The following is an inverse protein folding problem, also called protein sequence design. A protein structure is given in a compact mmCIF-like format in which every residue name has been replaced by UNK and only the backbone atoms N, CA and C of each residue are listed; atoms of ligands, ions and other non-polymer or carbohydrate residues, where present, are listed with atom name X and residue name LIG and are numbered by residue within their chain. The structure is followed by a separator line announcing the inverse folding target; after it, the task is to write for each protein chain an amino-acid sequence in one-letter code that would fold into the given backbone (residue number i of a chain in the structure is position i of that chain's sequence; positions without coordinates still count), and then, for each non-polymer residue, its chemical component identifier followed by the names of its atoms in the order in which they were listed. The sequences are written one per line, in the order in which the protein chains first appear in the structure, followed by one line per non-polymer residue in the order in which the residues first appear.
data_IF_067720615616
#
_entry.id   IF_067720615616
#
_cell.length_a   1.000
_cell.length_b   1.000
_cell.length_c   1.000
_cell.angle_alpha   90.00
_cell.angle_beta   90.00
_cell.angle_gamma   90.00
#
_symmetry.space_group_name_H-M   'P 1'
#
loop_
_entity.id
_entity.type
_entity.pdbx_description
1 polymer ?
#
# COMPACT_ATOMS: atom_id res chain seq x y z
N UNK A 1 -8.68 -18.85 -5.06
CA UNK A 1 -9.71 -17.94 -6.13
C UNK A 1 -10.70 -18.82 -7.29
N UNK A 2 -9.80 -19.41 -8.19
CA UNK A 2 -10.91 -19.77 -9.29
C UNK A 2 -12.40 -20.79 -9.05
N UNK A 3 -12.00 -21.65 -7.93
CA UNK A 3 -13.04 -22.71 -6.90
C UNK A 3 -14.48 -21.74 -6.72
N UNK A 4 -13.94 -20.58 -5.80
CA UNK A 4 -15.27 -19.31 -5.98
C UNK A 4 -15.90 -19.20 -6.87
N UNK A 5 -14.84 -18.33 -7.68
CA UNK A 5 -15.72 -18.15 -9.07
C UNK A 5 -16.81 -19.20 -10.10
N UNK A 6 -16.01 -20.56 -9.82
CA UNK A 6 -16.77 -21.64 -10.52
C UNK A 6 -18.52 -22.02 -9.72
N UNK A 7 -18.88 -21.07 -8.64
CA UNK A 7 -20.29 -21.90 -8.46
C UNK A 7 -20.95 -20.66 -8.90
N UNK A 8 -20.98 -19.25 -8.94
CA UNK A 8 -21.43 -18.78 -9.98
C UNK A 8 -21.98 -18.94 -11.55
N UNK A 9 -21.25 -19.82 -12.21
CA UNK A 9 -20.90 -20.31 -12.98
C UNK A 9 -21.77 -21.58 -13.54
N UNK A 10 -21.58 -22.33 -12.17
CA UNK A 10 -22.62 -23.51 -11.96
C UNK A 10 -23.76 -23.48 -11.50
N UNK A 11 -24.20 -22.54 -10.58
CA UNK A 11 -25.51 -22.16 -10.49
C UNK A 11 -26.60 -21.66 -11.42
N UNK A 12 -25.75 -20.78 -12.43
CA UNK A 12 -26.39 -19.97 -13.17
C UNK A 12 -26.94 -21.16 -14.35
N UNK A 13 -26.05 -22.43 -14.57
CA UNK A 13 -25.95 -23.67 -15.50
C UNK A 13 -27.22 -24.80 -14.89
N UNK A 14 -27.61 -25.07 -13.69
CA UNK A 14 -28.45 -25.31 -12.91
C UNK A 14 -29.81 -24.43 -13.15
N UNK A 15 -29.36 -23.14 -12.65
CA UNK A 15 -30.56 -22.56 -12.71
C UNK A 15 -31.64 -22.57 -14.37
N UNK A 16 -30.84 -22.47 -15.42
CA UNK A 16 -31.38 -22.65 -16.39
C UNK A 16 -31.46 -23.86 -17.04
N UNK A 17 -31.47 -25.10 -16.14
CA UNK A 17 -31.61 -26.46 -16.45
C UNK A 17 -33.16 -26.84 -15.34
N UNK A 18 -33.28 -26.08 -14.81
CA UNK A 18 -34.46 -26.18 -13.80
C UNK A 18 -36.17 -25.31 -14.11
N UNK A 19 -36.70 -26.23 -14.70
CA UNK A 19 -38.29 -26.26 -14.94
C UNK A 19 -39.51 -25.34 -13.98
N UNK A 20 -38.75 -25.80 -12.90
CA UNK A 20 -39.99 -25.48 -11.61
C UNK A 20 -39.60 -24.12 -10.89
N UNK A 21 -40.36 -23.19 -11.07
CA UNK A 21 -39.94 -21.78 -11.03
C UNK A 21 -40.08 -21.19 -9.26
N UNK A 22 -40.50 -21.90 -8.43
CA UNK A 22 -40.00 -21.75 -7.08
C UNK A 22 -38.43 -22.07 -6.77
N UNK A 23 -38.34 -23.11 -7.09
CA UNK A 23 -37.02 -23.60 -7.76
C UNK A 23 -35.68 -22.92 -7.98
N UNK A 24 -36.53 -22.26 -9.10
CA UNK A 24 -35.95 -20.80 -9.98
C UNK A 24 -35.44 -19.90 -9.27
N UNK A 25 -36.33 -19.46 -8.34
CA UNK A 25 -36.49 -18.08 -7.47
C UNK A 25 -35.52 -18.15 -6.38
N UNK A 26 -35.05 -20.02 -5.78
CA UNK A 26 -34.55 -19.54 -5.09
C UNK A 26 -33.08 -20.18 -5.47
N UNK A 27 -32.92 -20.63 -6.91
CA UNK A 27 -31.92 -20.59 -7.25
C UNK A 27 -30.97 -19.21 -7.42
N UNK A 28 -32.15 -17.84 -8.08
CA UNK A 28 -31.62 -16.66 -8.27
C UNK A 28 -31.07 -15.95 -7.22
N UNK A 29 -31.81 -16.57 -6.32
CA UNK A 29 -31.34 -15.77 -4.58
C UNK A 29 -29.68 -16.29 -4.27
N UNK A 30 -29.63 -17.57 -4.02
CA UNK A 30 -28.25 -18.44 -4.32
C UNK A 30 -26.99 -17.75 -5.24
N UNK A 31 -27.55 -17.35 -6.49
CA UNK A 31 -26.71 -17.12 -7.49
C UNK A 31 -26.54 -15.74 -7.07
N UNK A 32 -27.27 -14.49 -6.62
CA UNK A 32 -26.97 -13.07 -6.43
C UNK A 32 -26.37 -13.40 -5.04
N UNK A 33 -26.22 -14.33 -4.06
CA UNK A 33 -25.33 -14.20 -3.11
C UNK A 33 -23.87 -14.79 -2.89
N UNK A 34 -24.01 -15.85 -4.37
CA UNK A 34 -22.08 -16.19 -4.18
C UNK A 34 -22.18 -15.13 -5.34
N UNK A 35 -22.50 -14.56 -6.02
CA UNK A 35 -21.81 -13.48 -6.88
C UNK A 35 -21.02 -12.12 -5.99
N UNK A 36 -22.05 -11.97 -4.98
CA UNK A 36 -22.11 -11.00 -3.88
C UNK A 36 -20.44 -11.07 -3.06
N UNK A 37 -20.78 -12.51 -2.61
CA UNK A 37 -19.66 -13.13 -1.50
C UNK A 37 -18.61 -12.88 -2.62
N UNK A 38 -18.18 -13.03 -4.00
CA UNK A 38 -16.89 -13.16 -4.50
C UNK A 38 -16.44 -11.79 -4.83
N UNK A 39 -18.19 -10.41 -4.94
CA UNK A 39 -17.44 -9.80 -5.47
C UNK A 39 -16.71 -9.03 -3.76
N UNK A 40 -17.27 -9.48 -2.58
CA UNK A 40 -16.35 -8.80 -1.77
C UNK A 40 -15.02 -9.63 -1.54
N UNK A 41 -15.12 -10.44 -1.72
CA UNK A 41 -13.45 -11.40 -1.65
C UNK A 41 -12.54 -10.77 -2.15
N UNK A 42 -13.08 -10.66 -3.24
CA UNK A 42 -12.54 -10.04 -4.61
C UNK A 42 -12.00 -8.61 -4.07
N UNK A 43 -12.65 -7.23 -3.51
CA UNK A 43 -11.98 -6.45 -2.73
C UNK A 43 -11.41 -6.66 -1.64
N UNK A 44 -11.77 -7.40 -1.06
CA UNK A 44 -10.63 -8.01 0.28
C UNK A 44 -9.36 -7.90 0.01
N UNK A 45 -9.31 -9.27 -0.64
CA UNK A 45 -7.84 -9.46 -1.43
C UNK A 45 -7.27 -8.01 -2.41
N UNK A 46 -7.77 -7.46 -3.04
CA UNK A 46 -6.98 -6.09 -3.68
C UNK A 46 -6.96 -4.92 -2.61
N UNK A 47 -7.70 -4.83 -1.45
CA UNK A 47 -7.17 -4.14 -0.40
C UNK A 47 -5.80 -4.58 0.15
N UNK A 48 -6.13 -5.90 0.46
CA UNK A 48 -4.78 -6.67 1.39
C UNK A 48 -3.94 -6.62 0.49
N UNK A 49 -3.52 -6.68 -1.17
CA UNK A 49 -2.99 -6.62 -2.17
C UNK A 49 -2.51 -4.94 -2.19
N UNK A 50 -3.04 -3.86 -2.03
CA UNK A 50 -2.64 -2.71 -1.84
C UNK A 50 -2.23 -2.08 -0.21
N UNK A 51 -2.41 -2.51 0.47
CA UNK A 51 -2.14 -2.37 1.41
C UNK A 51 0.04 -2.87 1.75
N UNK A 52 -0.34 -3.87 1.18
CA UNK A 52 0.96 -4.59 1.46
C UNK A 52 2.21 -3.97 0.40
N UNK A 53 1.50 -3.49 -0.59
CA UNK A 53 2.49 -2.52 -1.97
C UNK A 53 2.67 -1.13 -0.80
N UNK A 54 1.76 -0.49 0.22
CA UNK A 54 2.05 0.35 0.46
C UNK A 54 3.20 0.52 1.60
N UNK A 55 2.54 -0.74 2.75
CA UNK A 55 4.16 -0.74 3.48
C UNK A 55 5.06 -1.56 3.11
N UNK A 56 5.39 -2.15 1.91
CA UNK A 56 6.70 -2.06 1.15
C UNK A 56 7.41 -1.22 0.24
N UNK A 57 6.35 0.12 0.16
CA UNK A 57 6.97 1.30 0.03
C UNK A 57 7.34 2.39 1.37
N UNK A 58 6.61 2.28 2.23
CA UNK A 58 6.81 3.01 3.54
C UNK A 58 7.95 2.22 4.07
N UNK A 59 8.49 0.80 3.50
CA UNK A 59 9.92 0.48 4.20
C UNK A 59 11.17 0.80 3.82
N UNK A 60 10.92 1.26 2.44
CA UNK A 60 12.04 2.29 1.18
C UNK A 60 12.24 3.39 2.20
N UNK A 61 11.15 4.20 2.56
CA UNK A 61 11.48 5.97 2.34
C UNK A 61 12.15 5.95 3.94
N UNK A 62 13.09 6.70 4.08
CA UNK A 62 13.55 7.14 5.71
C UNK A 62 12.92 8.26 6.11
N UNK A 63 13.17 9.06 6.99
CA UNK A 63 12.60 10.76 8.21
C UNK A 63 12.70 11.33 7.22
N UNK A 64 11.99 12.44 6.62
CA UNK A 64 11.94 13.43 6.08
C UNK A 64 13.04 14.00 7.02
N UNK A 65 14.17 14.70 6.00
CA UNK A 65 14.88 15.47 6.24
C UNK A 65 15.42 16.51 5.79
N UNK A 66 14.56 17.38 5.53
CA UNK A 66 14.49 18.91 4.73
C UNK A 66 14.91 20.33 5.98
N UNK A 67 15.29 19.71 7.18
CA UNK A 67 15.38 21.05 7.77
C UNK A 67 17.28 20.95 7.86
N UNK A 68 17.99 21.53 6.91
CA UNK A 68 19.29 22.13 7.14
C UNK A 68 19.21 22.77 7.90
N UNK A 69 19.40 22.95 9.43
CA UNK A 69 19.54 23.32 10.55
C UNK A 69 21.32 23.54 10.54
N UNK A 70 21.54 24.69 10.91
CA UNK A 70 23.37 25.16 11.27
C UNK A 70 23.46 24.59 12.79
N UNK A 71 22.63 24.73 13.52
CA UNK A 71 22.48 23.93 14.46
C UNK A 71 22.31 22.38 14.99
N UNK A 72 23.27 21.46 15.35
CA UNK A 72 23.15 20.23 15.76
C UNK A 72 21.94 20.28 16.76
N UNK A 73 22.17 21.09 17.87
CA UNK A 73 21.05 20.78 18.64
C UNK A 73 19.94 20.95 18.21
N UNK A 74 19.23 21.91 17.14
CA UNK A 74 18.28 22.32 17.49
C UNK A 74 17.68 21.33 15.82
N UNK A 75 18.36 20.56 14.99
CA UNK A 75 18.45 19.65 14.51
C UNK A 75 18.19 17.95 15.07
N UNK A 76 18.89 18.02 16.30
CA UNK A 76 18.03 16.86 17.17
C UNK A 76 16.66 16.51 17.53
N UNK A 77 16.33 17.89 17.85
CA UNK A 77 15.08 18.59 18.48
C UNK A 77 14.14 18.20 17.58
N UNK A 78 14.09 19.28 16.08
CA UNK A 78 13.50 18.82 15.27
C UNK A 78 13.29 16.98 14.58
N UNK A 79 14.38 16.60 14.46
CA UNK A 79 14.18 14.90 14.06
C UNK A 79 13.21 14.27 15.04
N UNK A 80 13.10 14.34 16.59
CA UNK A 80 12.27 13.96 17.63
C UNK A 80 10.68 13.89 17.07
N UNK A 81 10.14 15.65 16.56
CA UNK A 81 9.13 15.40 16.10
C UNK A 81 8.36 15.44 14.46
N UNK A 82 9.97 14.99 13.37
CA UNK A 82 9.84 14.93 12.32
C UNK A 82 9.59 12.89 12.44
N UNK A 83 8.15 12.75 12.61
CA UNK A 83 7.98 11.51 11.96
C UNK A 83 7.06 11.58 10.84
N UNK A 84 7.16 10.53 9.51
CA UNK A 84 6.97 10.37 8.49
C UNK A 84 6.22 9.38 8.22
N UNK A 85 4.98 8.57 8.70
CA UNK A 85 4.30 7.48 8.35
C UNK A 85 3.42 7.73 7.43
N UNK A 86 3.13 6.71 6.20
CA UNK A 86 2.24 6.76 5.18
C UNK A 86 1.27 5.64 5.52
N UNK A 87 1.36 4.80 6.17
CA UNK A 87 0.82 3.66 6.83
C UNK A 87 0.07 3.91 7.80
N UNK A 88 -0.07 4.16 8.83
CA UNK A 88 -0.77 4.24 9.89
C UNK A 88 -1.40 5.90 10.11
N UNK A 89 -1.12 6.92 9.82
CA UNK A 89 -1.42 8.50 9.54
C UNK A 89 -2.66 8.61 8.76
N UNK A 90 -3.93 9.01 9.56
CA UNK A 90 -5.14 8.85 8.74
C UNK A 90 -4.93 10.30 7.88
N UNK A 91 -5.35 10.30 6.52
CA UNK A 91 -6.01 11.35 5.39
C UNK A 91 -6.68 12.27 6.45
N UNK A 92 -5.93 13.34 6.44
CA UNK A 92 -6.54 14.58 6.70
C UNK A 92 -7.88 14.80 6.13
N UNK A 93 -8.89 15.17 6.31
CA UNK A 93 -10.44 15.43 6.00
C UNK A 93 -10.53 14.26 5.36
N UNK A 94 -10.58 12.88 5.36
CA UNK A 94 -11.30 11.68 4.65
C UNK A 94 -11.75 11.03 6.15
N UNK A 95 -13.05 10.43 6.18
CA UNK A 95 -13.16 9.07 7.49
C UNK A 95 -12.59 8.27 7.88
N UNK A 96 -12.21 8.03 8.98
CA UNK A 96 -11.57 6.99 9.30
C UNK A 96 -11.03 5.84 8.75
N UNK A 97 -11.76 5.14 7.91
CA UNK A 97 -11.76 4.04 7.65
C UNK A 97 -11.00 3.97 6.17
N UNK A 98 -10.99 5.11 5.69
CA UNK A 98 -9.95 5.74 4.40
C UNK A 98 -8.88 5.02 4.71
N UNK A 99 -8.84 4.20 3.54
CA UNK A 99 -7.29 3.66 3.68
C UNK A 99 -6.46 4.11 2.21
N UNK A 100 -5.21 4.84 2.59
CA UNK A 100 -4.09 5.20 1.69
C UNK A 100 -3.62 4.10 0.52
N UNK A 101 -4.06 4.68 -0.80
CA UNK A 101 -3.50 3.59 -1.89
C UNK A 101 -1.97 4.57 -2.28
N UNK A 102 -1.15 3.41 -2.61
CA UNK A 102 -0.30 3.63 -3.97
C UNK A 102 -0.81 3.90 -5.27
N UNK A 103 -1.20 4.69 -5.61
CA UNK A 103 -1.48 4.11 -6.70
C UNK A 103 -0.41 4.16 -8.33
N UNK A 104 0.86 4.76 -8.27
CA UNK A 104 1.87 4.11 -9.21
C UNK A 104 3.22 4.78 -8.43
N UNK A 105 4.37 4.19 -8.83
CA UNK A 105 5.87 5.01 -8.28
C UNK A 105 6.51 4.91 -9.66
N UNK A 106 7.38 5.33 -9.54
CA UNK A 106 8.67 5.23 -10.25
C UNK A 106 9.39 6.27 -10.36
N UNK A 107 10.69 6.40 -11.47
CA UNK A 107 12.09 6.53 -11.49
C UNK A 107 12.14 8.40 -12.29
N UNK A 108 12.09 8.99 -11.98
CA UNK A 108 11.83 10.15 -12.88
C UNK A 108 13.12 11.69 -12.42
N UNK A 109 12.94 12.45 -13.55
CA UNK A 109 13.99 13.86 -13.65
C UNK A 109 13.48 14.89 -13.15
N UNK A 110 13.60 14.98 -12.23
CA UNK A 110 13.60 16.92 -11.44
C UNK A 110 14.12 17.84 -12.00
N UNK A 111 13.67 18.91 -13.03
CA UNK A 111 14.06 20.21 -13.38
C UNK A 111 13.89 21.14 -11.81
N UNK A 112 14.57 21.71 -11.20
CA UNK A 112 14.79 22.44 -10.10
C UNK A 112 15.20 24.06 -11.19
N UNK A 113 14.81 25.38 -10.29
CA UNK A 113 14.62 26.44 -11.03
C UNK A 113 16.22 26.96 -11.07
N UNK A 114 16.90 26.27 -10.54
CA UNK A 114 18.69 26.26 -10.58
C UNK A 114 19.32 25.28 -11.28
N UNK A 115 18.55 25.00 -12.31
CA UNK A 115 18.97 24.60 -13.34
C UNK A 115 19.83 23.00 -13.30
N UNK A 116 19.59 22.22 -12.05
CA UNK A 116 19.90 21.20 -11.77
C UNK A 116 18.68 20.41 -12.14
N UNK A 117 19.48 18.87 -12.68
CA UNK A 117 18.35 18.10 -13.26
C UNK A 117 18.53 16.81 -12.18
N UNK A 118 17.85 16.25 -11.49
CA UNK A 118 17.88 15.62 -10.07
C UNK A 118 16.99 13.96 -10.65
N UNK A 119 17.47 12.87 -9.96
CA UNK A 119 16.81 12.05 -10.34
C UNK A 119 16.49 11.78 -8.81
N UNK A 120 14.91 10.95 -8.65
CA UNK A 120 14.12 11.31 -7.81
C UNK A 120 13.34 9.61 -8.20
N UNK A 121 12.87 9.40 -6.38
CA UNK A 121 11.67 8.14 -6.74
C UNK A 121 10.36 8.97 -6.77
N UNK A 122 9.21 8.89 -7.53
CA UNK A 122 8.22 9.24 -7.18
C UNK A 122 7.17 8.38 -6.34
N UNK A 123 6.34 8.62 -5.67
CA UNK A 123 5.44 7.96 -5.42
C UNK A 123 4.00 8.79 -5.27
N UNK A 124 2.91 8.18 -5.98
CA UNK A 124 1.39 9.00 -6.27
C UNK A 124 0.83 8.10 -5.49
N UNK A 125 0.25 8.67 -4.22
CA UNK A 125 -1.05 7.79 -3.62
C UNK A 125 -1.97 8.59 -3.60
N UNK A 126 -2.82 8.61 -2.91
CA UNK A 126 -4.50 9.06 -3.16
C UNK A 126 -4.68 10.45 -2.69
N UNK A 127 -4.00 11.05 -1.62
CA UNK A 127 -4.00 12.14 -0.53
C UNK A 127 -2.96 13.07 -1.30
N UNK A 128 -1.17 12.49 -1.68
CA UNK A 128 -0.25 12.96 -1.73
C UNK A 128 0.23 12.18 -2.64
N UNK A 129 1.97 13.64 -3.34
CA UNK A 129 2.81 13.12 -3.85
C UNK A 129 4.01 13.24 -3.18
N UNK A 130 4.68 12.10 -3.61
CA UNK A 130 5.88 12.02 -2.54
C UNK A 130 7.30 12.06 -4.03
N UNK A 131 8.32 12.97 -3.37
CA UNK A 131 9.18 13.07 -4.56
C UNK A 131 10.65 13.05 -3.60
N UNK A 132 11.20 10.97 -3.49
CA UNK A 132 12.03 10.87 -2.93
C UNK A 132 13.26 11.05 -3.71
N UNK A 133 14.41 11.81 -2.68
CA UNK A 133 16.01 12.10 -3.36
C UNK A 133 16.62 10.46 -2.86
N UNK A 134 17.28 10.10 -3.36
CA UNK A 134 18.01 8.61 -2.96
C UNK A 134 18.71 9.14 -2.13
N UNK A 135 19.21 7.90 -1.14
CA UNK A 135 19.20 8.33 0.09
C UNK A 135 21.25 7.83 -0.41
N UNK A 136 21.99 8.95 0.32
CA UNK A 136 23.25 8.63 0.67
C UNK A 136 23.79 7.79 1.69
N UNK A 137 22.97 7.39 2.47
CA UNK A 137 23.74 6.27 3.45
C UNK A 137 23.26 5.12 3.10
N UNK A 138 24.86 4.31 2.80
CA UNK A 138 25.14 3.28 2.55
C UNK A 138 24.08 2.30 3.79
N UNK A 139 23.56 1.05 3.75
CA UNK A 139 23.30 0.52 4.87
C UNK A 139 24.47 -0.42 5.13
N UNK A 140 25.09 -0.02 6.01
CA UNK A 140 26.01 -0.73 6.83
C UNK A 140 25.22 -1.89 7.48
N UNK A 141 25.27 -3.06 6.84
CA UNK A 141 24.98 -4.23 7.19
C UNK A 141 26.24 -4.76 8.71
N UNK A 142 25.54 -4.04 9.71
CA UNK A 142 26.28 -4.87 10.96
C UNK A 142 26.04 -5.83 11.16
N UNK A 143 26.54 -6.91 10.63
CA UNK A 143 26.70 -8.76 11.06
C UNK A 143 27.08 -8.43 11.94
N UNK A 144 26.58 -8.89 13.19
CA UNK A 144 26.86 -9.68 14.42
C UNK A 144 27.63 -10.56 13.55
N UNK A 145 29.15 -10.67 14.39
CA UNK A 145 30.08 -11.34 14.91
C UNK A 145 30.25 -11.44 16.53
N UNK A 146 29.61 -12.39 16.96
CA UNK A 146 29.92 -12.64 18.25
C UNK A 146 31.25 -13.08 18.67
N UNK A 147 31.57 -12.04 19.52
CA UNK A 147 32.88 -12.30 20.29
C UNK A 147 32.68 -13.65 21.39
N UNK A 148 33.15 -14.89 21.04
CA UNK A 148 33.78 -15.77 21.86
C UNK A 148 34.73 -15.65 22.31
N UNK A 149 34.95 -16.06 23.29
CA UNK A 149 36.62 -15.11 24.27
C UNK A 149 36.37 -15.70 25.36
N UNK A 150 36.76 -17.01 25.93
CA UNK A 150 36.74 -17.47 27.14
C UNK A 150 38.52 -17.22 27.44
N UNK A 151 39.00 -16.63 28.30
CA UNK A 151 39.61 -17.28 29.48
C UNK A 151 39.16 -16.87 30.89
#
# INVERSE_FOLDING_TARGET
MQRLTKYSLLLKAVHKNTENEEQRAELTHMIKSVDDFVASVNAALKRNEETARLASAASRIESYDVVESRDEELEKLIKIHSTFDITTVPIPGCPKDTLRVLLREGDLKLRDAVSSKMEVHILLLTDMLLICKPSTKKTSSSGLTGTVGGV
#
